data_IF_351976668878
#
_entry.id   IF_351976668878
#
_cell.length_a   1.000
_cell.length_b   1.000
_cell.length_c   1.000
_cell.angle_alpha   90.00
_cell.angle_beta   90.00
_cell.angle_gamma   90.00
#
_symmetry.space_group_name_H-M   'P 1'
#
loop_
_entity.id
_entity.type
_entity.pdbx_description
1 polymer ?
#
# COMPACT_ATOMS: atom_id res chain seq x y z
N UNK A 1 -3.87 20.38 11.51
CA UNK A 1 -3.15 18.87 11.67
C UNK A 1 -2.08 18.93 11.12
N UNK A 2 -1.47 18.25 11.89
CA UNK A 2 -0.14 17.90 11.43
C UNK A 2 0.44 17.40 10.01
N UNK A 3 0.91 17.30 9.17
CA UNK A 3 1.13 17.07 8.04
C UNK A 3 1.54 15.34 7.67
N UNK A 4 1.18 14.33 7.69
CA UNK A 4 1.51 12.74 7.62
C UNK A 4 2.83 12.58 7.02
N UNK A 5 3.39 11.64 8.07
CA UNK A 5 4.92 11.44 7.60
C UNK A 5 4.88 9.70 7.27
N UNK A 6 5.93 9.73 6.36
CA UNK A 6 5.84 7.90 6.10
C UNK A 6 7.08 7.61 6.08
N UNK A 7 7.36 6.36 7.13
CA UNK A 7 9.01 5.97 7.40
C UNK A 7 8.36 4.78 7.10
N UNK A 8 9.63 3.95 7.16
CA UNK A 8 9.53 2.10 6.82
C UNK A 8 8.94 2.00 8.14
N UNK A 9 8.42 0.26 7.74
CA UNK A 9 7.60 -0.41 8.85
C UNK A 9 8.72 -1.29 10.20
N UNK A 10 9.67 -0.72 9.66
CA UNK A 10 11.01 -1.54 10.59
C UNK A 10 10.71 -0.77 12.20
N UNK A 11 9.86 0.64 12.46
CA UNK A 11 9.50 1.17 13.44
C UNK A 11 8.70 0.43 14.36
N UNK A 12 8.98 0.51 15.27
CA UNK A 12 8.74 -0.49 16.59
C UNK A 12 6.84 0.02 17.06
N UNK A 13 6.26 0.71 16.24
CA UNK A 13 4.99 1.06 16.40
C UNK A 13 4.23 0.21 16.20
N UNK A 14 4.50 -0.81 15.30
CA UNK A 14 3.21 -1.60 14.97
C UNK A 14 3.97 -3.07 15.61
N UNK A 15 2.64 -4.05 15.92
CA UNK A 15 3.47 -5.52 16.80
C UNK A 15 5.00 -6.53 15.73
N UNK A 16 5.35 -6.85 16.68
CA UNK A 16 6.53 -7.65 15.79
C UNK A 16 6.14 -8.97 14.70
N UNK A 17 5.18 -8.87 14.70
CA UNK A 17 4.52 -9.75 13.22
C UNK A 17 4.90 -9.15 12.32
N UNK A 18 4.84 -7.69 12.47
CA UNK A 18 4.66 -6.86 10.81
C UNK A 18 6.41 -6.80 10.89
N UNK A 19 7.09 -5.74 12.25
CA UNK A 19 8.24 -6.01 11.64
C UNK A 19 9.16 -7.15 11.39
N UNK A 20 8.55 -8.89 11.57
CA UNK A 20 9.26 -9.84 11.31
C UNK A 20 8.77 -10.24 9.93
N UNK A 21 7.97 -9.95 9.27
CA UNK A 21 7.20 -9.75 7.99
C UNK A 21 8.27 -9.53 7.26
N UNK A 22 8.37 -8.15 7.49
CA UNK A 22 9.22 -7.13 6.18
C UNK A 22 10.78 -7.40 6.55
N UNK A 23 11.37 -7.33 7.58
CA UNK A 23 12.55 -7.05 8.27
C UNK A 23 13.28 -8.32 7.98
N UNK A 24 13.27 -9.10 7.18
CA UNK A 24 13.87 -10.33 6.83
C UNK A 24 13.47 -10.70 5.28
N UNK A 25 12.35 -10.13 4.63
CA UNK A 25 12.46 -10.31 3.10
C UNK A 25 12.47 -9.06 2.28
N UNK A 26 13.79 -9.07 1.07
CA UNK A 26 13.72 -8.24 -0.02
C UNK A 26 13.07 -7.87 -0.51
N UNK A 27 11.61 -8.60 -0.64
CA UNK A 27 10.57 -8.30 -1.16
C UNK A 27 9.58 -7.40 -0.91
N UNK A 28 9.47 -7.30 0.12
CA UNK A 28 8.34 -6.75 1.13
C UNK A 28 9.40 -5.04 1.18
N UNK A 29 8.63 -4.31 1.28
CA UNK A 29 8.34 -2.94 1.67
C UNK A 29 7.54 -2.33 2.94
N UNK A 30 7.19 -2.13 3.96
CA UNK A 30 6.76 -1.51 5.15
C UNK A 30 6.96 -0.56 4.91
N UNK A 31 5.24 0.76 5.72
CA UNK A 31 5.80 1.81 5.77
C UNK A 31 4.94 2.21 6.66
N UNK A 32 5.37 2.84 7.94
CA UNK A 32 3.95 3.26 9.04
C UNK A 32 3.43 4.79 8.67
N UNK A 33 2.45 5.15 8.44
CA UNK A 33 1.62 6.26 8.17
C UNK A 33 1.32 6.98 9.43
N UNK A 34 1.80 8.14 9.69
CA UNK A 34 2.23 9.02 10.94
C UNK A 34 1.33 10.51 10.53
N UNK A 35 0.22 10.83 11.45
CA UNK A 35 0.23 12.16 11.69
C UNK A 35 0.51 13.18 12.65
N UNK A 36 1.65 13.58 13.25
CA UNK A 36 2.54 14.32 13.76
C UNK A 36 3.24 13.40 14.66
N UNK A 37 2.95 12.52 15.69
CA UNK A 37 3.99 11.56 16.15
C UNK A 37 2.80 10.52 16.75
N UNK A 38 1.75 10.44 16.27
CA UNK A 38 0.57 9.73 16.31
C UNK A 38 0.41 8.43 14.83
N UNK A 39 1.07 7.10 15.17
CA UNK A 39 0.54 5.54 13.74
C UNK A 39 -0.22 6.05 13.59
N UNK A 40 -1.01 6.35 12.30
CA UNK A 40 -2.61 6.38 11.76
C UNK A 40 -2.75 5.36 10.91
N UNK A 41 -1.74 4.89 10.58
CA UNK A 41 -1.63 3.75 9.55
C UNK A 41 -0.17 3.33 9.10
N UNK A 42 -0.92 2.11 8.69
CA UNK A 42 0.17 1.30 7.41
C UNK A 42 -0.45 0.94 6.07
N UNK A 43 0.93 0.54 5.73
CA UNK A 43 0.78 -0.13 3.98
C UNK A 43 2.20 -0.99 3.91
N UNK A 44 1.75 -2.16 3.20
CA UNK A 44 2.74 -2.96 2.76
C UNK A 44 3.16 -3.53 1.77
N UNK A 45 3.92 -3.27 0.51
CA UNK A 45 4.65 -3.18 -0.65
C UNK A 45 4.83 -4.36 -0.74
N UNK A 46 4.50 -5.12 -2.31
CA UNK A 46 5.55 -6.17 -2.82
C UNK A 46 5.89 -5.57 -3.58
N UNK A 47 7.40 -6.14 -4.34
CA UNK A 47 8.21 -6.04 -5.48
C UNK A 47 8.31 -7.04 -6.36
N UNK A 48 7.79 -6.97 -7.42
CA UNK A 48 8.63 -7.94 -8.56
C UNK A 48 7.96 -7.18 -9.92
N UNK A 49 8.54 -8.11 -10.81
CA UNK A 49 8.37 -7.57 -12.34
C UNK A 49 7.39 -8.16 -12.85
N UNK A 50 6.43 -6.87 -13.70
CA UNK A 50 5.56 -7.32 -14.53
C UNK A 50 6.00 -7.57 -15.82
N UNK A 51 5.87 -8.69 -16.88
CA UNK A 51 6.43 -9.21 -18.02
C UNK A 51 4.95 -8.75 -18.78
N UNK A 52 4.32 -8.98 -18.51
CA UNK A 52 3.01 -7.76 -19.65
C UNK A 52 3.34 -6.42 -19.73
N UNK A 53 3.78 -5.91 -18.75
CA UNK A 53 3.77 -4.20 -19.04
C UNK A 53 5.37 -3.74 -19.56
N UNK A 54 6.06 -4.95 -18.75
CA UNK A 54 7.83 -4.32 -18.86
C UNK A 54 8.72 -3.61 -17.99
N UNK A 55 7.75 -3.61 -17.09
CA UNK A 55 8.43 -2.72 -15.83
C UNK A 55 8.30 -3.61 -14.28
N UNK A 56 8.94 -2.92 -13.51
CA UNK A 56 9.06 -2.88 -12.02
C UNK A 56 7.18 -3.21 -11.58
N UNK A 57 6.62 -4.12 -10.90
CA UNK A 57 5.87 -3.66 -10.32
C UNK A 57 5.82 -3.70 -8.82
N UNK A 58 4.45 -3.23 -8.36
CA UNK A 58 4.27 -3.09 -6.86
C UNK A 58 2.96 -3.33 -6.36
N UNK A 59 3.14 -4.32 -5.70
CA UNK A 59 1.79 -4.61 -5.31
C UNK A 59 1.87 -4.15 -3.73
N UNK A 60 0.42 -3.61 -3.77
CA UNK A 60 -0.07 -2.99 -2.65
C UNK A 60 -0.65 -4.03 -1.92
N UNK A 61 0.03 -5.02 -0.66
CA UNK A 61 -0.85 -6.56 -0.52
C UNK A 61 -1.49 -5.54 0.98
N UNK A 62 -1.23 -4.58 1.36
CA UNK A 62 -2.06 -4.12 2.61
C UNK A 62 -1.81 -2.35 2.61
N UNK A 63 -3.02 -1.90 3.19
CA UNK A 63 -2.92 -0.67 3.69
C UNK A 63 -3.95 -0.44 4.67
N UNK A 64 -4.03 0.35 5.50
CA UNK A 64 -4.93 -0.14 6.65
C UNK A 64 -4.95 1.96 6.95
N UNK A 65 -5.16 2.32 7.35
CA UNK A 65 -6.12 3.90 8.08
C UNK A 65 -7.24 3.68 8.99
N UNK A 66 -6.58 4.73 9.71
CA UNK A 66 -7.63 3.56 11.32
C UNK A 66 -9.02 5.03 10.92
N UNK A 67 -10.19 4.58 11.11
CA UNK A 67 -10.92 5.01 10.76
C UNK A 67 -11.95 6.34 11.04
N UNK A 68 -10.83 7.35 12.26
CA UNK A 68 -10.73 8.60 12.62
C UNK A 68 -9.76 9.97 11.80
N UNK A 69 -9.32 8.46 10.45
CA UNK A 69 -8.12 9.45 10.00
C UNK A 69 -8.50 9.38 8.61
N UNK A 70 -9.72 8.82 8.12
CA UNK A 70 -10.33 8.61 6.84
C UNK A 70 -11.02 9.93 6.43
N UNK A 71 -10.54 9.95 5.20
CA UNK A 71 -11.51 11.33 4.57
C UNK A 71 -11.00 12.27 4.61
N UNK A 72 -9.46 12.52 5.20
CA UNK A 72 -8.30 14.00 5.10
C UNK A 72 -7.40 14.07 4.01
N UNK A 73 -7.79 13.03 3.41
CA UNK A 73 -6.57 12.96 2.10
C UNK A 73 -4.97 12.65 2.71
N UNK A 74 -4.92 11.81 3.46
CA UNK A 74 -3.72 10.91 3.80
C UNK A 74 -3.86 9.72 3.20
N UNK A 75 -4.29 8.97 2.58
CA UNK A 75 -4.24 7.84 1.87
C UNK A 75 -3.75 8.54 0.38
N UNK A 76 -4.77 9.47 0.08
CA UNK A 76 -3.81 10.49 -1.63
C UNK A 76 -2.68 10.49 -1.19
N UNK A 77 -1.99 11.23 -0.05
CA UNK A 77 -0.64 11.46 0.49
C UNK A 77 0.40 10.67 0.02
N UNK A 78 -0.09 9.44 0.61
CA UNK A 78 0.32 8.01 1.00
C UNK A 78 0.63 7.55 -0.46
N UNK A 79 -0.09 7.45 -1.85
CA UNK A 79 0.09 7.09 -3.05
C UNK A 79 0.46 8.24 -3.47
N UNK A 80 0.52 9.30 -3.41
CA UNK A 80 1.39 10.53 -4.19
C UNK A 80 3.04 10.45 -4.06
N UNK A 81 3.19 10.17 -2.74
CA UNK A 81 4.56 9.44 -1.70
C UNK A 81 5.07 8.44 -2.38
N UNK A 82 4.24 7.28 -2.73
CA UNK A 82 4.56 6.04 -3.27
C UNK A 82 5.47 6.32 -4.79
N UNK A 83 4.15 6.91 -5.65
CA UNK A 83 4.10 7.25 -7.23
C UNK A 83 5.90 8.30 -7.13
N UNK A 84 5.69 8.91 -6.16
CA UNK A 84 7.21 9.58 -6.24
C UNK A 84 8.37 8.75 -6.01
N UNK A 85 8.53 7.98 -5.38
CA UNK A 85 9.56 7.07 -4.65
C UNK A 85 9.83 5.67 -5.58
N UNK A 86 8.63 5.02 -6.19
CA UNK A 86 8.97 3.98 -6.64
C UNK A 86 8.24 4.33 -8.40
N UNK A 87 9.15 5.17 -8.95
CA UNK A 87 9.09 5.59 -10.43
C UNK A 87 9.17 4.37 -11.78
N UNK A 88 8.63 4.84 -13.11
CA UNK A 88 8.42 3.88 -13.79
C UNK A 88 8.15 2.63 -13.14
N UNK A 89 7.24 2.46 -12.95
CA UNK A 89 6.81 1.20 -12.15
C UNK A 89 5.18 0.91 -12.26
N UNK A 90 4.57 -0.11 -12.19
CA UNK A 90 3.11 -0.16 -12.57
C UNK A 90 2.83 -0.41 -10.92
N UNK A 91 1.56 -0.32 -10.39
CA UNK A 91 1.05 -0.63 -9.08
C UNK A 91 -0.18 -1.71 -9.82
N UNK A 92 -0.34 -2.64 -8.89
CA UNK A 92 -1.35 -3.22 -8.56
C UNK A 92 -1.89 -3.39 -7.13
N UNK A 93 -3.02 -3.78 -7.00
CA UNK A 93 -3.76 -3.97 -5.85
C UNK A 93 -4.78 -4.72 -6.01
N UNK A 94 -5.96 -5.41 -5.24
CA UNK A 94 -6.92 -6.29 -5.22
C UNK A 94 -7.88 -5.64 -4.17
N UNK A 95 -8.61 -5.76 -4.51
CA UNK A 95 -9.88 -5.41 -3.85
C UNK A 95 -11.31 -6.05 -4.31
N UNK A 96 -12.06 -6.43 -3.24
CA UNK A 96 -13.00 -7.28 -3.03
C UNK A 96 -13.97 -6.12 -3.83
N UNK A 97 -14.96 -7.27 -5.02
CA UNK A 97 -16.43 -6.00 -5.67
C UNK A 97 -16.87 -5.55 -4.92
N UNK A 98 -17.47 -5.78 -3.93
CA UNK A 98 -18.23 -5.46 -2.88
C UNK A 98 -18.03 -4.33 -2.00
N UNK A 99 -17.07 -3.99 -2.10
CA UNK A 99 -16.04 -3.12 -1.29
C UNK A 99 -16.07 -1.73 -2.24
N UNK A 100 -17.18 -0.77 -2.01
CA UNK A 100 -17.60 0.11 -3.45
C UNK A 100 -16.56 1.01 -2.67
N UNK A 101 -16.71 1.28 -1.56
CA UNK A 101 -15.80 2.63 -0.77
C UNK A 101 -14.33 2.68 -1.15
N UNK A 102 -13.53 1.34 -1.24
CA UNK A 102 -12.07 1.19 -1.12
C UNK A 102 -12.04 1.58 -2.86
N UNK A 103 -13.16 0.82 -3.95
CA UNK A 103 -12.93 1.14 -5.31
C UNK A 103 -13.00 2.38 -5.08
N UNK A 104 -13.81 3.09 -4.78
CA UNK A 104 -13.50 4.88 -5.14
C UNK A 104 -12.47 5.44 -4.69
N UNK A 105 -12.15 5.02 -3.68
CA UNK A 105 -10.29 5.70 -3.15
C UNK A 105 -9.82 5.57 -4.34
N UNK A 106 -9.38 3.68 -4.59
CA UNK A 106 -8.10 3.43 -5.34
C UNK A 106 -8.43 3.94 -7.10
N UNK A 107 -9.84 4.43 -7.80
CA UNK A 107 -9.62 4.63 -8.65
C UNK A 107 -9.47 6.84 -8.78
N UNK A 108 -9.74 7.27 -7.53
CA UNK A 108 -9.18 8.79 -7.28
C UNK A 108 -7.78 8.29 -7.42
N UNK A 109 -7.66 7.68 -7.21
CA UNK A 109 -5.67 7.23 -6.91
C UNK A 109 -4.83 6.72 -8.29
N UNK A 110 -5.89 6.70 -9.03
CA UNK A 110 -5.25 6.21 -10.55
C UNK A 110 -5.04 4.52 -10.60
N UNK A 111 -6.19 4.23 -10.42
CA UNK A 111 -6.61 2.26 -10.53
C UNK A 111 -7.74 2.16 -11.15
N UNK A 112 -7.31 1.42 -12.37
CA UNK A 112 -8.48 0.95 -13.62
C UNK A 112 -8.47 -0.78 -12.97
N UNK A 113 -9.64 -1.31 -12.92
CA UNK A 113 -9.91 -2.81 -13.20
C UNK A 113 -9.33 -3.45 -14.60
N UNK A 114 -8.16 -4.31 -14.29
CA UNK A 114 -7.95 -5.18 -14.65
C UNK A 114 -8.97 -6.34 -15.46
N UNK A 115 -8.50 -6.85 -16.63
CA UNK A 115 -9.43 -7.58 -17.33
C UNK A 115 -9.49 -9.30 -16.54
N UNK A 116 -8.53 -9.49 -16.04
CA UNK A 116 -8.62 -10.74 -15.64
C UNK A 116 -8.87 -11.12 -14.43
N UNK A 117 -9.41 -12.45 -14.15
CA UNK A 117 -9.68 -13.27 -12.77
C UNK A 117 -8.41 -13.87 -12.58
N UNK A 118 -8.19 -13.88 -10.79
CA UNK A 118 -7.37 -14.28 -10.50
C UNK A 118 -7.60 -16.29 -9.51
N UNK A 119 -6.63 -16.70 -10.29
CA UNK A 119 -6.57 -18.14 -9.32
C UNK A 119 -5.71 -18.61 -8.71
N UNK A 120 -5.88 -19.41 -7.70
CA UNK A 120 -4.75 -20.19 -6.82
C UNK A 120 -4.67 -21.28 -6.82
N UNK A 121 -3.64 -21.57 -5.88
CA UNK A 121 -3.71 -23.14 -5.70
C UNK A 121 -2.75 -23.41 -4.86
N UNK A 122 -2.84 -24.21 -3.81
CA UNK A 122 -2.09 -24.35 -2.63
C UNK A 122 -1.29 -25.57 -2.77
N UNK A 123 -0.30 -26.37 -2.49
CA UNK A 123 0.26 -27.04 -2.53
C UNK A 123 -0.01 -28.22 -1.42
#
# INVERSE_FOLDING_TARGET
SSPAVFTNGSEEIFESDFDACIGESPYLEGYVIEDGKVAVGYAMLAKSFSTEFGKPCIWIEDIYLKDEFRGFGIGEKFFNFIYSTYTDCIFRLEVEEENERAIGVYKKAGFDFLPYLEMKKHT
#
